data_IF_780536032030
#
_entry.id   IF_780536032030
#
_cell.length_a   1.000
_cell.length_b   1.000
_cell.length_c   1.000
_cell.angle_alpha   90.00
_cell.angle_beta   90.00
_cell.angle_gamma   90.00
#
_symmetry.space_group_name_H-M   'P 1'
#
loop_
_entity.id
_entity.type
_entity.pdbx_description
1 polymer ?
#
# COMPACT_ATOMS: atom_id res chain seq x y z
N UNK A 1 -3.08 -2.33 0.19
CA UNK A 1 -2.88 -1.10 0.70
C UNK A 1 -1.63 -0.85 1.44
N UNK A 2 -0.52 -1.26 0.64
CA UNK A 2 0.77 -1.06 2.06
C UNK A 2 0.92 -0.05 2.46
N UNK A 3 1.23 -0.41 3.45
CA UNK A 3 2.36 0.72 4.47
C UNK A 3 3.75 0.65 4.10
N UNK A 4 4.78 1.02 3.46
CA UNK A 4 5.70 0.70 2.98
C UNK A 4 6.73 1.97 3.15
N UNK A 5 6.53 2.98 4.02
CA UNK A 5 7.58 4.17 4.43
C UNK A 5 6.96 4.74 5.81
N UNK A 6 7.81 3.90 6.81
CA UNK A 6 7.79 4.83 7.99
C UNK A 6 8.01 5.79 8.43
N UNK A 7 9.03 6.76 7.91
CA UNK A 7 8.97 7.61 7.64
C UNK A 7 8.01 9.30 7.55
N UNK A 8 6.77 8.41 6.61
CA UNK A 8 5.67 9.19 6.19
C UNK A 8 6.50 10.52 5.56
N UNK A 9 6.88 9.91 4.21
CA UNK A 9 7.34 10.58 3.42
C UNK A 9 6.51 11.22 2.15
N UNK A 10 5.35 10.23 2.16
CA UNK A 10 4.55 10.73 0.91
C UNK A 10 3.65 11.62 1.21
N UNK A 11 3.41 12.29 -0.42
CA UNK A 11 2.52 13.56 -0.04
C UNK A 11 1.28 13.26 0.35
N UNK A 12 0.56 12.04 -0.26
CA UNK A 12 -0.80 11.81 0.13
C UNK A 12 -0.55 11.45 1.90
N UNK A 13 0.26 11.35 2.83
CA UNK A 13 0.20 11.41 4.50
C UNK A 13 -0.56 13.04 4.40
N UNK A 14 -0.45 14.15 3.87
CA UNK A 14 -0.81 15.27 4.07
C UNK A 14 -2.18 15.59 3.49
N UNK A 15 -1.96 15.22 1.91
CA UNK A 15 -3.08 15.87 1.06
C UNK A 15 -4.06 15.03 1.51
N UNK A 16 -4.21 13.04 1.54
CA UNK A 16 -5.68 12.87 2.28
C UNK A 16 -5.82 12.39 3.19
N UNK A 17 -5.44 13.04 4.36
CA UNK A 17 -5.58 13.29 5.78
C UNK A 17 -6.91 13.03 6.12
N UNK A 18 -7.61 14.16 5.32
CA UNK A 18 -9.08 14.82 5.46
C UNK A 18 -9.96 13.03 4.70
N UNK A 19 -9.76 12.52 4.25
CA UNK A 19 -10.28 11.77 3.15
C UNK A 19 -10.43 10.65 3.33
N UNK A 20 -9.23 9.87 3.78
CA UNK A 20 -9.34 8.97 4.55
C UNK A 20 -10.04 8.37 5.98
N UNK A 21 -11.45 7.58 5.65
CA UNK A 21 -12.08 7.23 6.65
C UNK A 21 -11.42 6.65 8.11
N UNK A 22 -10.51 5.90 7.82
CA UNK A 22 -10.40 4.28 8.64
C UNK A 22 -9.41 4.82 9.09
N UNK A 23 -8.44 5.46 8.62
CA UNK A 23 -6.72 5.44 8.78
C UNK A 23 -6.39 7.49 9.09
N UNK A 24 -5.41 6.97 10.43
CA UNK A 24 -4.99 8.72 10.68
C UNK A 24 -3.80 8.77 10.68
N UNK A 25 -2.95 10.10 10.32
CA UNK A 25 -1.93 9.97 10.57
C UNK A 25 -0.85 9.82 12.04
N UNK A 26 -2.22 10.69 13.29
CA UNK A 26 -1.91 10.23 14.52
C UNK A 26 -1.76 8.85 14.79
N UNK A 27 -2.77 7.90 14.39
CA UNK A 27 -2.95 6.32 14.57
C UNK A 27 -1.25 5.80 14.01
N UNK A 28 -1.15 6.19 12.45
CA UNK A 28 0.57 5.62 11.82
C UNK A 28 1.30 6.20 13.09
N UNK A 29 1.05 7.28 13.29
CA UNK A 29 3.17 7.92 14.20
C UNK A 29 2.71 7.11 15.18
N UNK A 30 2.11 6.76 16.12
CA UNK A 30 1.52 5.91 17.22
C UNK A 30 2.25 4.54 17.22
N UNK A 31 1.66 3.98 15.72
CA UNK A 31 2.08 2.86 15.61
C UNK A 31 3.59 2.41 15.15
N UNK A 32 3.90 3.69 14.54
CA UNK A 32 5.65 3.62 14.18
C UNK A 32 6.32 3.86 15.82
N UNK A 33 6.12 4.67 16.56
CA UNK A 33 6.87 5.03 17.38
C UNK A 33 6.53 3.23 18.88
N UNK A 34 5.65 2.39 18.45
CA UNK A 34 5.49 1.13 19.24
C UNK A 34 6.44 0.16 18.24
N UNK A 35 6.29 0.18 17.74
CA UNK A 35 7.03 -0.62 15.97
C UNK A 35 8.67 -0.55 16.02
N UNK A 36 9.42 0.49 16.32
CA UNK A 36 10.42 0.88 15.87
C UNK A 36 11.11 0.79 17.42
N UNK A 37 12.27 0.03 17.40
CA UNK A 37 13.39 -0.20 18.74
C UNK A 37 14.07 0.68 18.78
N UNK A 38 14.97 0.43 19.65
CA UNK A 38 15.99 2.10 19.57
C UNK A 38 16.80 2.14 18.75
N UNK A 39 17.25 2.95 17.88
CA UNK A 39 18.36 2.97 17.52
C UNK A 39 18.27 2.78 16.04
N UNK A 40 17.05 1.99 15.09
CA UNK A 40 16.11 1.98 14.13
C UNK A 40 15.87 2.89 13.26
N UNK A 41 16.22 4.14 12.30
CA UNK A 41 15.42 4.94 11.46
C UNK A 41 14.30 4.64 10.64
N UNK A 42 13.47 5.38 10.79
CA UNK A 42 12.10 5.33 10.31
C UNK A 42 12.54 4.92 8.61
N UNK A 43 13.59 5.23 7.76
CA UNK A 43 13.57 5.43 6.60
C UNK A 43 14.83 3.68 6.18
N UNK A 44 14.95 2.84 7.19
CA UNK A 44 16.25 1.80 7.30
C UNK A 44 15.32 0.87 6.82
N UNK A 45 15.67 0.07 5.20
CA UNK A 45 15.04 -0.94 4.53
C UNK A 45 14.15 -1.81 5.35
N UNK A 46 14.84 -2.18 6.40
CA UNK A 46 14.22 -3.59 7.24
C UNK A 46 13.09 -3.52 7.57
N UNK A 47 12.26 -2.38 7.70
CA UNK A 47 11.42 -1.63 8.43
C UNK A 47 10.83 -0.92 7.62
N UNK A 48 11.07 -0.02 6.54
CA UNK A 48 10.63 0.54 5.53
C UNK A 48 10.66 -0.19 4.19
N UNK A 49 10.13 -1.28 3.53
CA UNK A 49 10.78 -2.27 2.16
C UNK A 49 10.27 -0.79 0.84
N UNK A 50 9.87 0.17 0.80
CA UNK A 50 10.09 1.31 0.21
C UNK A 50 11.63 1.85 -0.45
N UNK A 51 12.08 1.53 0.40
CA UNK A 51 13.94 2.14 0.37
C UNK A 51 14.47 0.56 0.54
N UNK A 52 14.05 -0.13 0.47
CA UNK A 52 15.15 -1.90 -0.12
C UNK A 52 15.50 -1.73 -1.80
N UNK A 53 16.17 -2.85 -1.87
CA UNK A 53 16.03 -3.21 -3.48
C UNK A 53 14.87 -4.43 -3.84
N UNK A 54 14.34 -4.13 -4.94
CA UNK A 54 12.81 -4.41 -5.21
C UNK A 54 13.29 -5.56 -6.52
N UNK A 55 14.61 -5.89 -6.28
CA UNK A 55 14.90 -7.03 -7.54
C UNK A 55 14.65 -8.11 -7.14
N UNK A 56 13.95 -9.27 -8.18
CA UNK A 56 14.07 -10.59 -8.12
C UNK A 56 12.32 -10.82 -7.34
N UNK A 57 11.65 -10.05 -6.47
CA UNK A 57 10.14 -9.70 -6.68
C UNK A 57 9.53 -10.11 -7.78
N UNK A 58 8.47 -11.61 -6.83
CA UNK A 58 7.64 -12.23 -8.09
C UNK A 58 6.51 -11.18 -8.50
N UNK A 59 5.91 -11.55 -9.54
CA UNK A 59 4.34 -11.28 -9.94
C UNK A 59 3.83 -10.48 -8.62
N UNK A 60 3.78 -9.34 -8.86
CA UNK A 60 2.99 -8.33 -7.51
C UNK A 60 1.88 -7.51 -7.68
N UNK A 61 0.36 -7.40 -7.31
CA UNK A 61 -0.73 -6.97 -6.77
C UNK A 61 -0.87 -6.10 -5.80
N UNK A 62 -0.91 -4.91 -6.22
CA UNK A 62 -0.66 -3.77 -5.53
C UNK A 62 -2.26 -3.23 -5.38
N UNK A 63 -2.59 -2.91 -4.35
CA UNK A 63 -4.36 -2.35 -4.48
C UNK A 63 -4.27 -1.18 -3.69
N UNK A 64 -5.13 -0.11 -4.07
CA UNK A 64 -5.34 1.17 -2.57
C UNK A 64 -5.75 1.79 -3.47
N UNK A 65 -6.88 2.99 -2.53
CA UNK A 65 -8.07 3.55 -2.52
C UNK A 65 -7.19 4.91 -2.74
N UNK A 66 -7.99 5.62 -3.95
CA UNK A 66 -7.42 7.21 -4.44
C UNK A 66 -7.59 8.09 -2.84
N UNK A 67 -8.61 7.64 -1.70
CA UNK A 67 -8.42 8.95 -0.64
C UNK A 67 -7.30 8.27 0.38
N UNK A 68 -6.39 7.21 0.06
CA UNK A 68 -5.58 6.85 1.44
C UNK A 68 -4.86 7.33 1.49
N UNK A 69 -4.82 8.00 2.82
CA UNK A 69 -3.18 8.42 3.18
C UNK A 69 -2.01 7.92 3.13
N UNK A 70 -2.04 6.64 1.98
CA UNK A 70 -0.50 5.50 1.69
C UNK A 70 -1.21 5.70 0.25
N UNK A 71 -1.85 6.31 -0.02
CA UNK A 71 -1.81 6.39 -1.74
C UNK A 71 -0.34 6.19 -2.40
N UNK A 72 0.69 7.36 -1.84
CA UNK A 72 2.00 7.90 -2.24
C UNK A 72 3.04 6.48 -2.25
N UNK A 73 3.02 5.95 -1.02
CA UNK A 73 3.86 4.51 -0.77
C UNK A 73 3.31 3.42 -1.85
N UNK A 74 1.97 3.34 -2.38
CA UNK A 74 1.43 2.27 -3.16
C UNK A 74 2.17 2.60 -4.74
N UNK A 75 2.44 3.80 -5.18
CA UNK A 75 2.55 4.56 -6.18
C UNK A 75 3.91 4.52 -6.63
N UNK A 76 4.51 5.08 -5.12
CA UNK A 76 6.32 4.72 -5.15
C UNK A 76 6.95 3.92 -5.49
N UNK A 77 5.92 2.29 -4.34
CA UNK A 77 6.37 1.55 -4.87
C UNK A 77 6.11 0.49 -6.00
N UNK A 78 5.08 0.55 -6.75
CA UNK A 78 5.26 0.47 -8.13
C UNK A 78 5.82 0.96 -9.22
N UNK A 79 6.70 2.22 -8.80
CA UNK A 79 7.44 2.90 -9.91
C UNK A 79 8.88 2.11 -9.94
N UNK A 80 8.89 1.75 -8.65
CA UNK A 80 10.57 1.13 -8.46
C UNK A 80 10.60 -0.21 -8.50
N UNK A 81 9.24 -0.68 -8.72
CA UNK A 81 9.26 -1.83 -8.51
C UNK A 81 8.97 -2.15 -10.23
N UNK A 82 8.53 -1.48 -10.85
CA UNK A 82 8.65 -1.62 -12.49
C UNK A 82 9.70 -1.56 -13.03
N UNK A 83 10.75 -0.19 -12.56
CA UNK A 83 11.99 -0.06 -12.50
C UNK A 83 13.55 -0.89 -12.67
N UNK A 84 12.86 -1.73 -11.31
CA UNK A 84 13.74 -3.06 -11.05
C UNK A 84 13.11 -4.28 -11.75
N UNK A 85 12.33 -4.27 -13.16
CA UNK A 85 11.67 -5.28 -13.87
C UNK A 85 10.27 -6.08 -13.28
N UNK A 86 10.43 -6.05 -11.94
CA UNK A 86 9.36 -6.60 -11.24
C UNK A 86 7.92 -6.66 -11.93
N UNK A 87 7.19 -7.38 -12.38
CA UNK A 87 6.15 -7.42 -13.28
C UNK A 87 4.86 -6.87 -12.58
N UNK A 88 3.92 -5.66 -12.05
CA UNK A 88 3.71 -5.01 -11.45
C UNK A 88 1.76 -5.06 -12.22
N UNK A 89 0.87 -5.56 -11.18
CA UNK A 89 -0.41 -5.44 -11.66
C UNK A 89 -1.04 -4.43 -10.16
N UNK A 90 -1.42 -2.53 -10.91
CA UNK A 90 -1.65 -1.81 -10.19
C UNK A 90 -2.88 -1.40 -10.14
N UNK A 91 -3.66 -1.44 -9.01
CA UNK A 91 -5.06 -1.39 -8.82
C UNK A 91 -5.69 -0.13 -8.52
N UNK A 92 -5.87 0.99 -8.91
CA UNK A 92 -6.33 2.18 -8.02
C UNK A 92 -8.06 2.01 -8.22
N UNK A 93 -8.65 2.33 -6.85
CA UNK A 93 -9.86 2.33 -7.05
C UNK A 93 -10.57 3.74 -6.08
N UNK A 94 -11.00 4.43 -7.09
CA UNK A 94 -11.61 5.37 -7.08
C UNK A 94 -12.81 6.03 -5.62
N UNK A 95 -12.20 6.99 -4.80
CA UNK A 95 -13.16 6.73 -3.72
C UNK A 95 -12.84 6.63 -2.47
N UNK A 96 -12.34 4.98 -2.78
CA UNK A 96 -12.12 4.08 -1.59
C UNK A 96 -10.68 4.92 -0.65
N UNK A 97 -11.07 4.69 0.68
CA UNK A 97 -9.98 4.62 1.92
C UNK A 97 -9.50 3.58 1.86
N UNK A 98 -8.54 3.88 2.98
CA UNK A 98 -7.64 2.43 3.71
C UNK A 98 -8.44 1.33 4.14
N UNK A 99 -8.07 -0.03 3.38
CA UNK A 99 -9.00 -1.20 3.96
C UNK A 99 -9.96 -1.49 3.93
N UNK A 100 -10.46 -0.59 2.41
CA UNK A 100 -11.64 -1.02 2.07
C UNK A 100 -12.46 -1.73 1.95
N UNK A 101 -11.52 -2.98 1.35
CA UNK A 101 -11.71 -4.14 0.99
C UNK A 101 -12.79 -5.08 2.21
N UNK A 102 -12.75 -4.55 3.69
CA UNK A 102 -13.94 -4.91 4.65
C UNK A 102 -14.84 -4.64 4.34
N UNK A 103 -15.12 -3.51 3.81
CA UNK A 103 -16.94 -3.48 3.52
C UNK A 103 -17.34 -3.81 2.32
N UNK A 104 -17.05 -4.88 1.88
CA UNK A 104 -17.41 -5.43 0.47
C UNK A 104 -19.01 -6.07 0.59
N UNK A 105 -19.40 -6.13 1.41
CA UNK A 105 -20.64 -6.26 1.44
C UNK A 105 -22.01 -5.09 1.58
N UNK A 106 -21.18 -3.64 1.23
CA UNK A 106 -21.49 -2.55 1.04
C UNK A 106 -21.48 -1.53 -0.20
N UNK A 107 -19.93 -2.39 -0.39
CA UNK A 107 -19.56 -1.04 -1.69
C UNK A 107 -18.74 -2.09 -2.98
N UNK A 108 -19.24 -2.02 -4.23
CA UNK A 108 -19.01 -2.71 -5.41
C UNK A 108 -17.66 -2.43 -5.43
N UNK A 109 -17.21 -1.55 -4.99
CA UNK A 109 -15.13 -1.15 -5.40
C UNK A 109 -14.47 -2.70 -4.41
N UNK A 110 -14.88 -2.86 -3.07
CA UNK A 110 -14.68 -3.51 -2.17
C UNK A 110 -14.76 -4.96 -3.08
N UNK A 111 -16.32 -5.48 -3.17
CA UNK A 111 -16.20 -6.19 -3.84
C UNK A 111 -15.45 -7.03 -5.23
N UNK A 112 -15.48 -5.52 -5.86
CA UNK A 112 -14.37 -6.26 -6.98
C UNK A 112 -13.37 -6.10 -6.68
N UNK A 113 -12.54 -5.74 -5.69
CA UNK A 113 -10.98 -5.75 -5.39
C UNK A 113 -10.69 -7.18 -4.54
N UNK A 114 -11.86 -7.66 -4.05
CA UNK A 114 -11.52 -9.23 -3.71
C UNK A 114 -11.55 -9.79 -5.38
N UNK A 115 -12.24 -9.87 -6.03
CA UNK A 115 -12.34 -10.81 -7.20
C UNK A 115 -10.92 -10.14 -8.05
N UNK A 116 -10.74 -9.47 -8.26
CA UNK A 116 -9.40 -8.98 -8.65
C UNK A 116 -8.23 -9.73 -7.89
N UNK A 117 -8.13 -9.99 -6.95
CA UNK A 117 -7.15 -10.59 -5.87
C UNK A 117 -7.61 -12.05 -5.93
N UNK A 118 -8.88 -12.54 -6.02
CA UNK A 118 -8.47 -13.41 -6.71
C UNK A 118 -8.14 -14.47 -8.08
N UNK A 119 -8.26 -13.49 -8.70
CA UNK A 119 -8.48 -13.77 -10.27
C UNK A 119 -6.87 -14.01 -10.66
N UNK A 120 -5.96 -12.89 -10.00
CA UNK A 120 -4.40 -12.77 -9.63
C UNK A 120 -4.19 -13.88 -9.45
N UNK A 121 -4.32 -14.64 -8.22
CA UNK A 121 -3.67 -15.74 -7.60
C UNK A 121 -4.15 -16.56 -8.22
N UNK A 122 -5.01 -17.13 -8.72
CA UNK A 122 -5.41 -17.81 -9.48
C UNK A 122 -4.81 -17.60 -11.16
N UNK A 123 -4.52 -16.47 -11.67
CA UNK A 123 -3.44 -16.72 -12.92
C UNK A 123 -2.07 -17.16 -12.52
N UNK A 124 -1.35 -16.75 -11.46
CA UNK A 124 -0.10 -16.95 -11.33
C UNK A 124 0.22 -18.82 -11.31
N UNK A 125 -1.17 -19.48 -10.47
CA UNK A 125 -0.64 -20.92 -10.74
C UNK A 125 -0.58 -21.75 -11.99
N UNK A 126 -0.56 -20.71 -13.00
CA UNK A 126 -1.13 -21.27 -14.56
C UNK A 126 0.02 -20.54 -15.49
N UNK A 127 1.15 -20.34 -15.27
CA UNK A 127 2.02 -19.49 -15.69
C UNK A 127 3.46 -20.39 -14.49
#
# INVERSE_FOLDING_TARGET
SPFLDLSLSGKSIRDNQKHDALLSVEALQAGIQHYLSDGIQADDPRVSPLFDDLNGLPPTLVQVGSKEILLDDANRFREKAEQAGVKIHFKLYTGMWHNFQMFNAWFPEAKQSLKDLAEFATNLDRN
#
